data_IF_965739417157
#
_entry.id   IF_965739417157
#
_cell.length_a   1.000
_cell.length_b   1.000
_cell.length_c   1.000
_cell.angle_alpha   90.00
_cell.angle_beta   90.00
_cell.angle_gamma   90.00
#
_symmetry.space_group_name_H-M   'P 1'
#
loop_
_entity.id
_entity.type
_entity.pdbx_description
1 polymer ?
#
# COMPACT_ATOMS: atom_id res chain seq x y z
N UNK A 1 10.53 -3.89 -9.81
CA UNK A 1 10.18 -5.72 -9.39
C UNK A 1 8.29 -5.01 -10.04
N UNK A 2 7.90 -6.34 -9.97
CA UNK A 2 5.94 -6.08 -10.47
C UNK A 2 5.49 -7.01 -9.37
N UNK A 3 4.29 -6.62 -8.71
CA UNK A 3 3.06 -6.78 -7.97
C UNK A 3 2.01 -7.18 -8.72
N UNK A 4 1.86 -9.12 -8.55
CA UNK A 4 0.74 -8.93 -9.46
C UNK A 4 -0.98 -8.87 -8.50
N UNK A 5 -1.43 -8.09 -8.94
CA UNK A 5 -2.86 -7.98 -7.86
C UNK A 5 -4.05 -8.10 -9.02
N UNK A 6 -4.99 -8.62 -8.22
CA UNK A 6 -6.80 -8.35 -8.84
C UNK A 6 -7.09 -7.17 -8.10
N UNK A 7 -7.47 -6.14 -8.67
CA UNK A 7 -7.95 -5.34 -8.50
C UNK A 7 -9.83 -5.20 -7.81
N UNK A 8 -10.50 -4.94 -7.64
CA UNK A 8 -12.42 -4.53 -7.74
C UNK A 8 -12.45 -3.37 -7.14
N UNK A 9 -12.93 -2.54 -8.69
CA UNK A 9 -13.92 -1.58 -8.33
C UNK A 9 -15.19 -1.32 -8.47
N UNK A 10 -15.62 -0.71 -8.26
CA UNK A 10 -17.50 -0.35 -8.24
C UNK A 10 -17.76 0.25 -10.11
N UNK A 11 -17.04 0.77 -10.55
CA UNK A 11 -16.86 1.48 -11.91
C UNK A 11 -15.89 1.53 -12.63
N UNK A 12 -15.19 1.27 -13.50
CA UNK A 12 -13.94 1.81 -14.60
C UNK A 12 -14.96 3.47 -14.85
N UNK A 13 -14.11 4.48 -15.08
CA UNK A 13 -14.89 5.43 -15.53
C UNK A 13 -14.01 5.94 -16.84
N UNK A 14 -12.66 5.15 -17.18
CA UNK A 14 -11.69 5.05 -18.18
C UNK A 14 -10.53 5.01 -18.25
N UNK A 15 -10.17 4.03 -19.32
CA UNK A 15 -8.89 4.01 -19.86
C UNK A 15 -8.21 4.33 -20.65
N UNK A 16 -7.20 5.22 -20.55
CA UNK A 16 -6.21 6.22 -21.53
C UNK A 16 -5.15 5.91 -21.89
N UNK A 17 -4.44 5.75 -23.11
CA UNK A 17 -2.98 5.69 -23.22
C UNK A 17 -2.48 7.33 -22.50
N UNK A 18 -1.33 6.77 -21.31
CA UNK A 18 -1.06 8.44 -21.52
C UNK A 18 0.45 8.31 -21.80
N UNK A 19 1.39 9.51 -21.86
CA UNK A 19 3.02 9.87 -22.63
C UNK A 19 3.23 8.95 -23.80
N UNK A 20 4.40 9.31 -24.09
CA UNK A 20 4.97 9.38 -26.12
C UNK A 20 6.03 8.36 -25.67
N UNK A 21 6.69 7.37 -26.74
CA UNK A 21 7.40 6.49 -26.82
C UNK A 21 7.76 5.78 -25.47
N UNK A 22 8.98 5.78 -25.57
CA UNK A 22 9.31 4.77 -23.95
C UNK A 22 8.44 4.75 -22.87
N UNK A 23 7.99 6.38 -22.78
CA UNK A 23 7.25 6.58 -21.48
C UNK A 23 5.44 5.90 -21.27
N UNK A 24 5.40 5.35 -22.37
CA UNK A 24 3.81 5.25 -22.42
C UNK A 24 3.36 4.08 -21.63
N UNK A 25 2.39 4.60 -20.67
CA UNK A 25 1.59 3.90 -20.25
C UNK A 25 0.28 3.90 -19.82
N UNK A 26 -0.44 3.00 -19.42
CA UNK A 26 -2.52 3.08 -18.96
C UNK A 26 -2.67 3.76 -17.71
N UNK A 27 -3.48 5.00 -17.81
CA UNK A 27 -3.79 5.70 -16.75
C UNK A 27 -5.28 5.41 -16.87
N UNK A 28 -5.65 4.68 -15.72
CA UNK A 28 -7.33 3.91 -15.57
C UNK A 28 -7.99 5.03 -14.28
N UNK A 29 -8.69 5.38 -14.79
CA UNK A 29 -9.60 6.00 -13.76
C UNK A 29 -10.92 5.25 -13.38
N UNK A 30 -10.92 4.87 -11.91
CA UNK A 30 -12.31 4.15 -10.97
C UNK A 30 -12.68 4.97 -9.89
N UNK A 31 -13.88 4.61 -9.25
CA UNK A 31 -14.36 4.97 -8.26
C UNK A 31 -14.80 3.46 -7.64
N UNK A 32 -14.66 3.80 -5.98
CA UNK A 32 -14.54 2.79 -4.92
C UNK A 32 -13.67 1.59 -5.36
N UNK A 33 -11.86 2.08 -5.40
CA UNK A 33 -11.27 1.02 -5.98
C UNK A 33 -11.00 -0.08 -4.00
N UNK A 34 -10.55 -1.53 -4.22
CA UNK A 34 -11.11 -2.23 -3.29
C UNK A 34 -9.47 -2.90 -3.55
N UNK A 35 -8.75 -2.67 -2.77
CA UNK A 35 -6.88 -2.71 -2.36
C UNK A 35 -6.34 -3.99 -1.38
N UNK A 36 -7.20 -3.79 -0.62
CA UNK A 36 -6.85 -4.47 0.85
C UNK A 36 -6.62 -6.12 0.60
N UNK A 37 -7.58 -6.70 0.08
CA UNK A 37 -7.33 -8.32 -0.17
C UNK A 37 -6.76 -8.36 -1.35
N UNK A 38 -6.33 -7.09 -2.56
CA UNK A 38 -5.93 -7.73 -3.64
C UNK A 38 -4.08 -7.89 -4.00
N UNK A 39 -3.28 -7.59 -2.91
CA UNK A 39 -2.56 -7.26 -2.23
C UNK A 39 -2.15 -8.01 -0.95
N UNK A 40 -1.14 -8.81 -0.83
CA UNK A 40 -0.90 -9.36 0.35
C UNK A 40 0.15 -8.43 0.78
N UNK A 41 0.01 -8.26 2.06
CA UNK A 41 0.68 -7.25 2.97
C UNK A 41 2.10 -8.01 3.27
N UNK A 42 1.74 -9.73 3.42
CA UNK A 42 3.53 -10.13 3.37
C UNK A 42 4.27 -9.96 2.08
N UNK A 43 3.78 -9.72 0.97
CA UNK A 43 4.57 -9.26 -0.21
C UNK A 43 5.26 -7.76 -0.40
N UNK A 44 4.33 -6.99 0.83
CA UNK A 44 4.92 -5.67 0.45
C UNK A 44 6.04 -5.00 1.73
N UNK A 45 5.48 -5.82 2.87
CA UNK A 45 6.56 -5.53 4.10
C UNK A 45 7.92 -6.07 3.32
N UNK A 46 7.87 -7.43 3.09
CA UNK A 46 9.55 -7.69 2.34
C UNK A 46 10.32 -6.70 1.38
N UNK A 47 9.98 -5.97 1.38
CA UNK A 47 10.34 -5.01 0.34
C UNK A 47 11.11 -3.47 0.51
N UNK A 48 10.53 -3.52 2.24
CA UNK A 48 10.52 -2.48 2.53
C UNK A 48 11.32 -2.80 4.52
N UNK A 49 12.37 -1.98 4.71
CA UNK A 49 13.10 -1.89 5.96
C UNK A 49 12.00 -1.82 6.88
N UNK A 50 12.49 -2.37 8.24
CA UNK A 50 11.76 -2.11 9.77
C UNK A 50 11.47 -0.96 10.01
N UNK A 51 12.48 0.02 9.40
CA UNK A 51 12.58 1.51 9.62
C UNK A 51 11.83 2.43 8.76
N UNK A 52 11.82 1.79 7.74
CA UNK A 52 11.07 2.78 6.29
C UNK A 52 9.24 2.65 6.65
N UNK A 53 9.46 1.63 7.25
CA UNK A 53 8.06 1.20 7.65
C UNK A 53 7.00 1.76 8.74
N UNK A 54 8.06 2.28 9.70
CA UNK A 54 7.94 2.55 11.41
C UNK A 54 7.51 4.01 10.61
N UNK A 55 8.77 4.83 10.07
CA UNK A 55 8.10 5.93 9.84
C UNK A 55 7.50 6.33 8.83
N UNK A 56 6.63 5.49 7.92
CA UNK A 56 5.70 5.59 7.17
C UNK A 56 4.63 5.81 7.78
N UNK A 57 4.63 4.87 9.18
CA UNK A 57 3.09 4.34 9.87
C UNK A 57 3.55 5.95 10.84
N UNK A 58 4.35 5.91 11.46
CA UNK A 58 4.57 6.69 12.78
C UNK A 58 5.17 6.05 14.25
N UNK A 59 6.17 6.10 14.40
CA UNK A 59 6.55 5.64 15.89
C UNK A 59 5.58 5.49 16.81
N UNK A 60 5.15 7.18 17.02
CA UNK A 60 3.61 7.14 17.96
C UNK A 60 2.36 5.88 18.07
N UNK A 61 2.34 6.23 16.58
CA UNK A 61 0.97 5.35 16.41
C UNK A 61 1.31 3.71 16.79
N UNK A 62 2.26 3.37 16.07
CA UNK A 62 2.42 1.66 16.59
C UNK A 62 2.36 1.43 18.29
N UNK A 63 3.58 2.32 18.97
CA UNK A 63 3.57 2.36 19.87
C UNK A 63 2.11 2.15 21.04
N UNK A 64 1.11 3.47 19.85
CA UNK A 64 -0.27 3.22 21.01
C UNK A 64 -0.75 2.12 20.75
N UNK A 65 -0.80 1.78 19.33
CA UNK A 65 -1.77 0.56 19.05
C UNK A 65 -0.99 -0.90 19.54
N UNK A 66 0.57 -0.99 19.88
CA UNK A 66 1.24 -2.11 20.52
C UNK A 66 0.64 -2.40 21.92
N UNK A 67 0.95 -0.75 22.43
CA UNK A 67 -0.30 -0.81 24.15
C UNK A 67 -1.09 -1.21 24.14
N UNK A 68 -2.59 -0.94 23.18
CA UNK A 68 -4.03 -0.75 23.07
C UNK A 68 -3.85 -2.44 22.87
N UNK A 69 -3.19 -3.52 22.43
CA UNK A 69 -2.70 -4.67 22.19
C UNK A 69 -2.72 -5.56 23.43
N UNK A 70 -2.32 -4.95 24.63
CA UNK A 70 -1.68 -5.33 25.79
C UNK A 70 -0.32 -5.53 26.12
N UNK A 71 0.70 -4.78 24.80
CA UNK A 71 2.58 -5.04 24.85
C UNK A 71 2.59 -3.48 25.77
N UNK A 72 3.83 -3.86 26.68
CA UNK A 72 4.89 -2.59 27.36
C UNK A 72 5.81 -2.51 26.20
N UNK A 73 5.73 -1.63 25.90
CA UNK A 73 6.63 -1.11 24.80
C UNK A 73 7.73 -0.01 25.83
N UNK A 74 8.87 -0.81 25.74
CA UNK A 74 9.89 0.26 26.60
C UNK A 74 10.82 0.70 25.51
N UNK A 75 10.75 2.60 25.43
CA UNK A 75 11.55 3.03 24.35
C UNK A 75 13.28 2.71 24.78
N UNK A 76 14.14 2.46 24.08
CA UNK A 76 15.38 2.56 24.18
C UNK A 76 15.79 3.94 25.38
#
# INVERSE_FOLDING_TARGET
>A
MAISATLKAKQLNGVVPFGDGWGRHVEIDVEDLDIAEAVNADEIINEYSTDDLLDAIGEDAVISWLKECGYEVNSL
#
